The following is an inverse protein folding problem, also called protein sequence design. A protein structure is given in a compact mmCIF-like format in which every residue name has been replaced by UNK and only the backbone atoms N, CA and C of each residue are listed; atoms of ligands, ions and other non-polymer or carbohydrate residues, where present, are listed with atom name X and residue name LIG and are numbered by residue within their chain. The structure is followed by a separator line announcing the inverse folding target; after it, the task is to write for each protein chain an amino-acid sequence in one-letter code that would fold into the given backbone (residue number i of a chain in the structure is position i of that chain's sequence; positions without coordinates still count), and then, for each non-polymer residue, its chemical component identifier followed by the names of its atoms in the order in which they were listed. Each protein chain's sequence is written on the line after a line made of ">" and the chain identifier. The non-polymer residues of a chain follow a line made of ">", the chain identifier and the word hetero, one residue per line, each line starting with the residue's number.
data_IF_540714645029
#
_entry.id   IF_540714645029
#
_cell.length_a   1.000
_cell.length_b   1.000
_cell.length_c   1.000
_cell.angle_alpha   90.00
_cell.angle_beta   90.00
_cell.angle_gamma   90.00
#
_symmetry.space_group_name_H-M   'P 1'
#
loop_
_entity.id
_entity.type
_entity.pdbx_description
1 polymer ?
#
# COMPACT_ATOMS: atom_id res chain seq x y z
N UNK A 1 3.28 -17.87 41.27
CA UNK A 1 2.73 -16.54 41.10
C UNK A 1 3.05 -15.96 41.04
N UNK A 2 3.69 -15.45 40.09
CA UNK A 2 5.07 -14.50 39.41
C UNK A 2 4.56 -13.07 39.68
N UNK A 3 5.04 -11.82 39.96
CA UNK A 3 4.99 -10.72 40.11
C UNK A 3 4.18 -9.56 39.42
N UNK A 4 4.16 -10.55 38.04
CA UNK A 4 3.44 -10.02 36.78
C UNK A 4 1.74 -9.98 36.61
N UNK A 5 1.08 -10.94 37.80
CA UNK A 5 -0.23 -11.10 38.08
C UNK A 5 -0.71 -10.00 38.92
N UNK A 6 0.07 -9.19 39.77
CA UNK A 6 -0.02 -7.86 40.43
C UNK A 6 -0.49 -6.84 39.66
N UNK A 7 0.58 -6.68 38.71
CA UNK A 7 0.63 -4.99 37.81
C UNK A 7 -0.64 -4.83 36.92
N UNK A 8 -1.84 -6.16 36.78
CA UNK A 8 -3.09 -5.92 36.07
C UNK A 8 -4.19 -6.31 36.72
N UNK A 9 -3.71 -6.28 38.21
CA UNK A 9 -4.86 -5.94 39.43
C UNK A 9 -5.21 -4.40 39.43
N UNK A 10 -4.03 -4.60 39.96
CA UNK A 10 -4.03 -2.58 40.30
C UNK A 10 -4.42 -1.67 39.45
N UNK A 11 -3.83 -2.01 37.76
CA UNK A 11 -4.72 -1.03 36.71
C UNK A 11 -6.28 -1.19 37.03
N UNK A 12 -6.70 -2.10 37.33
CA UNK A 12 -8.17 -2.25 37.13
C UNK A 12 -8.98 -1.29 38.39
N UNK A 13 -8.30 -1.37 39.50
CA UNK A 13 -9.11 -0.36 40.27
C UNK A 13 -9.81 1.17 39.96
N UNK A 14 -10.96 1.56 40.72
CA UNK A 14 -11.57 2.83 39.65
C UNK A 14 -11.50 4.07 39.68
N UNK A 15 -9.98 4.48 40.87
CA UNK A 15 -9.53 5.83 40.99
C UNK A 15 -7.95 5.47 39.48
N UNK A 16 -7.48 4.77 38.81
CA UNK A 16 -6.63 4.06 38.52
C UNK A 16 -6.15 4.34 37.01
N UNK A 17 -6.56 5.58 36.50
CA UNK A 17 -6.20 6.17 35.45
C UNK A 17 -4.85 6.77 35.66
N UNK A 18 -3.87 6.24 35.37
CA UNK A 18 -2.35 6.44 35.76
C UNK A 18 -1.78 7.52 34.69
N UNK A 19 -2.51 7.42 33.63
CA UNK A 19 -2.46 8.59 32.43
C UNK A 19 -3.03 9.83 32.18
N UNK A 20 -4.39 10.03 33.79
CA UNK A 20 -5.02 11.17 33.74
C UNK A 20 -3.91 12.57 33.90
N UNK A 21 -2.63 12.45 34.51
CA UNK A 21 -1.69 13.19 34.45
C UNK A 21 -1.46 13.87 33.12
N UNK A 22 -0.85 12.33 32.69
CA UNK A 22 -0.79 13.21 31.34
C UNK A 22 -2.00 13.45 29.62
N UNK A 23 -3.54 13.52 30.61
CA UNK A 23 -4.34 13.96 29.89
C UNK A 23 -4.52 15.13 29.70
N UNK A 24 -4.08 15.97 30.39
CA UNK A 24 -4.07 17.61 30.28
C UNK A 24 -3.13 18.40 29.63
N UNK A 25 -1.75 17.68 29.36
CA UNK A 25 -0.65 18.42 28.35
C UNK A 25 -0.44 18.02 26.99
N UNK A 26 -0.68 18.88 25.88
CA UNK A 26 -0.90 18.41 25.04
C UNK A 26 0.85 17.96 24.74
N UNK A 27 1.17 16.44 25.07
CA UNK A 27 2.75 16.18 24.88
C UNK A 27 2.83 16.25 23.46
N UNK A 28 4.32 17.02 22.78
CA UNK A 28 4.50 16.86 20.96
C UNK A 28 4.13 15.67 20.44
N UNK A 29 4.73 15.09 21.22
CA UNK A 29 4.79 13.10 20.26
C UNK A 29 3.43 12.80 20.64
N UNK A 30 2.25 13.07 21.36
CA UNK A 30 0.60 12.38 21.42
C UNK A 30 0.41 13.28 20.14
N UNK A 31 0.59 14.34 19.35
CA UNK A 31 0.33 15.37 18.49
C UNK A 31 0.73 15.34 17.57
N UNK A 32 2.58 14.50 17.45
CA UNK A 32 3.02 13.77 16.41
C UNK A 32 2.43 12.97 15.81
N UNK A 33 2.37 12.25 16.79
CA UNK A 33 1.63 11.00 16.43
C UNK A 33 0.03 10.80 16.17
N UNK A 34 -0.83 12.16 16.44
CA UNK A 34 -2.33 11.89 15.62
C UNK A 34 -1.90 12.66 14.55
N UNK A 35 -0.64 13.50 14.57
CA UNK A 35 -0.72 14.20 12.72
C UNK A 35 -0.65 12.87 11.98
N UNK A 36 0.65 12.36 12.27
CA UNK A 36 1.00 11.34 11.29
C UNK A 36 -0.30 9.92 11.01
N UNK A 37 -1.03 9.57 12.19
CA UNK A 37 -1.85 8.95 12.54
C UNK A 37 -3.81 9.41 11.09
N UNK A 38 -3.48 10.64 11.46
CA UNK A 38 -4.68 11.49 10.38
C UNK A 38 -4.17 11.67 8.79
N UNK A 39 -2.67 11.29 8.89
CA UNK A 39 -2.16 11.59 7.65
C UNK A 39 -2.05 10.51 6.97
N UNK A 40 -1.95 8.92 7.89
CA UNK A 40 -2.07 7.92 7.38
C UNK A 40 -3.17 7.47 6.21
N UNK A 41 -2.60 7.15 5.59
CA UNK A 41 -3.32 6.28 4.32
C UNK A 41 -2.94 5.09 4.08
N UNK A 42 -3.94 4.05 3.98
CA UNK A 42 -3.56 2.90 3.95
C UNK A 42 -3.50 2.19 2.69
N UNK A 43 -2.17 1.92 2.10
CA UNK A 43 -2.02 1.45 0.95
C UNK A 43 -3.21 0.63 0.04
N UNK A 44 -3.82 1.29 -0.90
CA UNK A 44 -4.94 0.49 -1.64
C UNK A 44 -3.94 -0.11 -2.30
N UNK A 45 -4.79 -1.52 -2.43
CA UNK A 45 -3.82 -2.71 -3.22
C UNK A 45 -5.45 -3.14 -4.59
N UNK A 46 -4.45 -2.72 -5.72
CA UNK A 46 -5.06 -3.57 -7.12
C UNK A 46 -4.43 -4.74 -7.47
N UNK A 47 -5.28 -5.67 -7.63
CA UNK A 47 -4.77 -7.11 -8.09
C UNK A 47 -5.45 -7.16 -9.70
N UNK A 48 -4.80 -7.99 -10.25
CA UNK A 48 -5.09 -8.53 -12.04
C UNK A 48 -4.73 -9.97 -11.92
N UNK A 49 -5.24 -10.93 -12.25
CA UNK A 49 -4.83 -12.78 -12.10
C UNK A 49 -5.26 -12.97 -13.81
N UNK A 50 -4.08 -13.10 -14.34
CA UNK A 50 -4.58 -13.21 -15.94
C UNK A 50 -3.20 -14.11 -16.52
N UNK A 51 -3.62 -14.39 -17.52
CA UNK A 51 -2.66 -15.31 -18.66
C UNK A 51 -1.92 -13.83 -19.38
N UNK A 52 -0.72 -14.05 -19.49
CA UNK A 52 -0.16 -13.37 -20.55
C UNK A 52 -0.65 -13.86 -21.91
N UNK A 53 -1.91 -12.97 -22.22
CA UNK A 53 -3.16 -13.15 -23.58
C UNK A 53 -3.14 -12.63 -23.97
N UNK A 54 -3.46 -11.81 -25.74
CA UNK A 54 -3.24 -10.38 -25.91
C UNK A 54 -4.90 -10.03 -26.05
N UNK A 55 -6.12 -11.36 -25.78
CA UNK A 55 -7.09 -10.63 -25.69
C UNK A 55 -7.62 -10.24 -24.33
N UNK A 56 -6.68 -10.05 -23.12
CA UNK A 56 -7.04 -9.86 -21.98
C UNK A 56 -7.06 -8.08 -21.69
N UNK A 57 -6.01 -7.28 -22.61
CA UNK A 57 -6.17 -5.97 -22.38
C UNK A 57 -4.46 -5.47 -21.37
N UNK A 58 -4.12 -6.34 -20.75
CA UNK A 58 -2.98 -5.87 -19.82
C UNK A 58 -2.52 -4.75 -20.47
N UNK A 59 -1.98 -4.13 -21.36
CA UNK A 59 -1.39 -2.74 -21.65
C UNK A 59 -2.14 -2.16 -21.73
N UNK A 60 -3.84 -1.76 -21.95
CA UNK A 60 -4.74 -1.09 -21.81
C UNK A 60 -5.07 -0.91 -19.95
N UNK A 61 -4.57 -1.86 -19.57
CA UNK A 61 -4.77 -1.63 -17.88
C UNK A 61 -3.89 -0.73 -17.19
N UNK A 62 -2.69 -0.99 -17.83
CA UNK A 62 -1.28 -0.79 -17.64
C UNK A 62 -1.27 0.77 -17.60
N UNK A 63 -1.28 0.97 -18.63
CA UNK A 63 -2.20 2.49 -19.14
C UNK A 63 -3.16 3.30 -18.58
N UNK A 64 -4.03 2.42 -18.41
CA UNK A 64 -5.16 3.29 -17.55
C UNK A 64 -4.55 3.48 -15.88
N UNK A 65 -3.93 2.51 -15.35
CA UNK A 65 -3.07 2.87 -14.18
C UNK A 65 -2.35 4.20 -14.41
N UNK A 66 -1.60 3.71 -15.40
CA UNK A 66 -0.52 5.45 -15.27
C UNK A 66 -1.03 6.72 -15.24
N UNK A 67 -1.84 6.95 -16.02
CA UNK A 67 -3.18 7.82 -16.44
C UNK A 67 -4.19 8.55 -15.11
N UNK A 68 -4.60 7.48 -14.05
CA UNK A 68 -5.05 7.11 -13.29
C UNK A 68 -3.52 8.06 -12.23
N UNK A 69 -2.69 7.85 -12.09
CA UNK A 69 -1.47 8.08 -11.07
C UNK A 69 -1.03 9.81 -11.77
N UNK A 70 -1.60 9.69 -12.92
CA UNK A 70 -1.21 10.95 -13.61
C UNK A 70 -2.32 12.28 -12.91
N UNK A 71 -3.53 11.58 -13.38
CA UNK A 71 -4.53 12.66 -12.69
C UNK A 71 -5.40 12.81 -11.82
N UNK A 72 -4.51 11.73 -10.42
CA UNK A 72 -4.88 11.65 -9.03
C UNK A 72 -3.87 11.75 -8.38
N UNK A 73 -2.55 12.84 -8.28
CA UNK A 73 -1.40 12.32 -7.50
C UNK A 73 -1.64 12.20 -6.11
N UNK A 74 -2.64 12.55 -5.79
CA UNK A 74 -3.30 11.84 -4.06
C UNK A 74 -2.96 10.61 -3.82
N UNK A 75 -2.85 9.66 -5.05
CA UNK A 75 -2.61 8.58 -5.14
C UNK A 75 -1.19 7.66 -5.41
N UNK A 76 -0.31 8.82 -5.41
CA UNK A 76 0.79 8.19 -5.70
C UNK A 76 1.36 7.61 -4.25
N UNK A 77 2.18 6.70 -4.28
CA UNK A 77 2.72 6.37 -2.81
C UNK A 77 1.65 5.39 -1.64
N UNK A 78 0.29 6.23 -2.63
CA UNK A 78 -0.80 5.21 -1.62
C UNK A 78 -1.52 3.91 -2.20
N UNK A 79 -1.16 3.91 -3.34
CA UNK A 79 -1.92 2.89 -3.95
C UNK A 79 -0.54 2.02 -4.62
N UNK A 80 -0.93 0.19 -4.23
CA UNK A 80 0.09 -0.76 -5.08
C UNK A 80 -0.60 -1.43 -6.36
N UNK A 81 -0.22 -1.89 -7.99
CA UNK A 81 -0.90 -2.60 -8.71
C UNK A 81 -0.47 -4.25 -8.70
N UNK A 82 -0.31 -5.02 -8.46
CA UNK A 82 -0.24 -6.38 -8.69
C UNK A 82 -1.18 -6.82 -10.10
N UNK A 83 -0.08 -7.04 -10.97
CA UNK A 83 -0.28 -8.00 -12.27
C UNK A 83 -0.08 -9.13 -12.20
N UNK A 84 -0.55 -10.08 -11.82
CA UNK A 84 0.40 -11.49 -11.50
C UNK A 84 -0.08 -11.89 -13.40
N UNK A 85 0.76 -11.93 -13.83
CA UNK A 85 0.35 -12.52 -15.55
C UNK A 85 1.20 -13.86 -15.58
N UNK A 86 0.48 -15.39 -15.59
CA UNK A 86 0.92 -15.88 -15.92
C UNK A 86 1.77 -16.53 -17.21
N UNK A 87 2.69 -16.93 -17.49
CA UNK A 87 2.85 -17.41 -18.98
C UNK A 87 2.11 -18.07 -20.14
N UNK A 88 2.34 -17.96 -21.18
CA UNK A 88 1.43 -18.33 -22.76
C UNK A 88 2.09 -18.73 -23.96
N UNK A 89 2.02 -19.48 -24.32
CA UNK A 89 2.47 -19.58 -25.46
C UNK A 89 4.07 -18.84 -25.63
N UNK A 90 4.43 -18.97 -25.65
CA UNK A 90 5.88 -18.30 -24.89
C UNK A 90 7.03 -18.34 -26.62
N UNK A 91 6.59 -19.25 -27.14
CA UNK A 91 7.67 -19.88 -28.70
C UNK A 91 6.64 -18.92 -29.58
N UNK A 92 5.60 -18.27 -29.57
CA UNK A 92 5.10 -17.06 -30.21
C UNK A 92 5.20 -16.05 -30.31
N UNK A 93 5.24 -15.40 -31.59
CA UNK A 93 6.20 -14.09 -31.56
C UNK A 93 4.52 -13.11 -30.74
N UNK A 94 3.83 -12.98 -31.71
CA UNK A 94 2.91 -12.18 -30.85
C UNK A 94 2.68 -12.34 -29.06
N UNK A 95 3.35 -13.42 -28.21
CA UNK A 95 2.96 -13.32 -26.79
C UNK A 95 4.59 -12.46 -26.70
N UNK A 96 5.26 -13.06 -27.36
CA UNK A 96 6.76 -12.25 -26.66
C UNK A 96 6.90 -10.90 -26.61
N UNK A 97 5.46 -10.56 -28.08
CA UNK A 97 5.96 -8.62 -28.28
C UNK A 97 4.79 -7.50 -26.88
N UNK A 98 4.01 -8.89 -26.61
CA UNK A 98 2.82 -8.61 -25.63
C UNK A 98 3.65 -8.79 -24.35
N UNK A 99 4.51 -9.94 -24.11
CA UNK A 99 5.30 -9.61 -22.67
C UNK A 99 6.41 -8.62 -22.92
N UNK A 100 6.75 -8.29 -23.91
CA UNK A 100 7.87 -6.98 -24.09
C UNK A 100 6.89 -5.14 -23.49
N UNK A 101 6.05 -5.30 -24.02
CA UNK A 101 5.05 -4.28 -24.11
C UNK A 101 4.87 -4.05 -22.47
N UNK A 102 4.26 -5.19 -21.87
CA UNK A 102 3.74 -5.45 -20.42
C UNK A 102 5.02 -5.09 -19.80
N UNK A 103 5.98 -5.34 -20.11
CA UNK A 103 7.60 -4.94 -18.90
C UNK A 103 7.90 -3.72 -19.11
N UNK A 104 8.13 -3.20 -20.29
CA UNK A 104 8.07 -1.70 -20.79
C UNK A 104 7.07 -0.77 -20.19
N UNK A 105 6.11 -1.19 -19.94
CA UNK A 105 5.11 -0.14 -19.25
C UNK A 105 4.90 -0.24 -17.66
N UNK A 106 5.32 -1.68 -17.31
CA UNK A 106 5.51 -1.46 -15.44
C UNK A 106 7.12 -0.78 -15.56
N UNK A 107 8.27 -0.54 -16.12
CA UNK A 107 9.38 -0.08 -16.22
C UNK A 107 8.88 1.39 -16.22
N UNK A 108 8.28 1.81 -17.08
CA UNK A 108 7.91 3.33 -17.57
C UNK A 108 7.31 3.78 -16.58
N UNK A 109 5.97 3.50 -15.89
CA UNK A 109 5.22 3.78 -14.65
C UNK A 109 5.96 3.50 -13.75
N UNK A 110 6.63 2.24 -12.93
CA UNK A 110 7.26 2.17 -11.94
C UNK A 110 8.31 3.16 -11.96
N UNK A 111 9.26 3.83 -13.04
CA UNK A 111 10.19 4.75 -13.28
C UNK A 111 9.77 5.80 -12.84
N UNK A 112 8.86 6.38 -13.33
CA UNK A 112 7.59 7.95 -13.00
C UNK A 112 7.23 7.85 -11.22
N UNK A 113 6.92 6.97 -10.74
CA UNK A 113 5.59 6.87 -9.34
C UNK A 113 5.94 6.58 -8.30
N UNK A 114 7.22 5.30 -8.61
CA UNK A 114 7.80 4.77 -7.44
C UNK A 114 8.59 5.57 -6.54
N UNK A 115 8.33 5.38 -5.03
CA UNK A 115 9.20 6.30 -3.90
C UNK A 115 9.96 5.24 -3.63
N UNK A 116 11.32 5.49 -3.01
CA UNK A 116 12.56 4.78 -2.49
C UNK A 116 12.04 4.73 -1.09
N UNK A 117 11.32 3.99 -0.90
CA UNK A 117 10.65 3.56 0.69
C UNK A 117 11.81 2.69 1.34
#
# INVERSE_FOLDING_TARGET
>A
MTAESNAVAEAITKEGTWWSHYAHEELPELTLARSAAAEYKPNKVVVSVDRLDYTKGLPERLKAFGRMLEKYPEWTGHVTYYLLATPSRENVDTYRHLKEQVDQLVGQINGRFSLLS
#
